data_IF_919207930376
#
_entry.id   IF_919207930376
#
_cell.length_a   1.000
_cell.length_b   1.000
_cell.length_c   1.000
_cell.angle_alpha   90.00
_cell.angle_beta   90.00
_cell.angle_gamma   90.00
#
_symmetry.space_group_name_H-M   'P 1'
#
loop_
_entity.id
_entity.type
_entity.pdbx_description
1 polymer ?
#
# COMPACT_ATOMS: atom_id res chain seq x y z
N UNK A 1 0.79 -62.71 17.18
CA UNK A 1 1.74 -62.07 16.66
C UNK A 1 1.48 -60.50 16.05
N UNK A 2 1.81 -59.34 16.29
CA UNK A 2 1.56 -58.29 16.21
C UNK A 2 2.99 -57.38 15.73
N UNK A 3 3.31 -57.65 14.15
CA UNK A 3 4.55 -56.62 13.98
C UNK A 3 3.93 -55.34 12.84
N UNK A 4 3.46 -53.95 13.28
CA UNK A 4 3.64 -52.63 12.35
C UNK A 4 4.33 -52.02 13.15
N UNK A 5 6.13 -52.11 12.42
CA UNK A 5 6.63 -50.87 12.80
C UNK A 5 6.36 -49.91 12.35
N UNK A 6 5.93 -48.90 14.04
CA UNK A 6 5.95 -47.58 13.68
C UNK A 6 7.09 -46.37 12.91
N UNK A 7 6.46 -46.01 11.68
CA UNK A 7 7.84 -45.07 11.67
C UNK A 7 7.25 -43.39 12.33
N UNK A 8 8.55 -43.38 13.00
CA UNK A 8 8.71 -41.96 13.25
C UNK A 8 8.64 -41.03 12.25
N UNK A 9 7.24 -40.56 12.34
CA UNK A 9 7.72 -38.99 11.12
C UNK A 9 8.28 -37.75 12.29
N UNK A 10 9.48 -37.83 11.28
CA UNK A 10 10.47 -36.59 11.41
C UNK A 10 8.94 -35.38 11.47
N UNK A 11 9.51 -35.05 13.02
CA UNK A 11 9.07 -34.04 13.27
C UNK A 11 10.47 -32.85 12.84
N UNK A 12 9.50 -32.18 11.23
CA UNK A 12 10.27 -31.31 10.73
C UNK A 12 10.69 -29.95 11.81
N UNK A 13 11.55 -29.53 12.21
CA UNK A 13 11.58 -28.31 13.77
C UNK A 13 10.69 -27.47 13.26
N UNK A 14 9.58 -26.76 13.86
CA UNK A 14 8.86 -25.20 13.51
C UNK A 14 9.68 -24.14 12.69
N UNK A 15 9.61 -23.65 10.76
CA UNK A 15 10.25 -23.51 10.35
C UNK A 15 10.42 -22.18 11.45
N UNK A 16 11.67 -21.58 11.37
CA UNK A 16 11.78 -20.26 12.39
C UNK A 16 11.26 -18.89 11.64
N UNK A 17 10.32 -18.24 12.71
CA UNK A 17 9.25 -16.98 12.32
C UNK A 17 11.00 -16.31 11.44
N UNK A 18 10.71 -15.70 9.91
CA UNK A 18 11.49 -14.81 9.29
C UNK A 18 11.53 -13.90 10.38
N UNK A 19 12.82 -13.14 9.85
CA UNK A 19 13.10 -11.60 10.39
C UNK A 19 13.22 -10.44 9.26
N UNK A 20 12.73 -9.95 9.26
CA UNK A 20 11.90 -8.79 8.28
C UNK A 20 13.59 -8.24 7.88
N UNK A 21 13.87 -8.45 6.36
CA UNK A 21 15.15 -7.71 5.66
C UNK A 21 14.26 -6.65 4.54
N UNK A 22 15.48 -6.16 3.95
CA UNK A 22 15.33 -5.42 3.30
C UNK A 22 15.50 -5.98 1.72
N UNK A 23 14.51 -6.09 0.68
CA UNK A 23 15.19 -6.79 -0.90
C UNK A 23 14.27 -7.90 -0.43
N UNK A 24 14.63 -8.88 -1.92
CA UNK A 24 13.81 -9.96 -2.34
C UNK A 24 14.93 -11.20 -1.43
N UNK A 25 14.25 -12.33 -0.97
CA UNK A 25 15.06 -13.66 -0.39
C UNK A 25 14.64 -14.79 -1.19
N UNK A 26 15.49 -15.50 -1.19
CA UNK A 26 15.44 -16.47 -1.77
C UNK A 26 14.22 -18.22 -0.67
N UNK A 27 14.31 -17.98 0.44
CA UNK A 27 13.61 -18.98 1.04
C UNK A 27 13.65 -17.85 2.68
N UNK A 28 12.64 -18.12 3.91
CA UNK A 28 12.48 -18.17 4.78
C UNK A 28 14.10 -18.08 5.97
N UNK A 29 14.78 -19.25 5.42
CA UNK A 29 16.01 -19.16 6.47
C UNK A 29 16.86 -17.62 6.18
N UNK A 30 16.85 -17.30 4.73
CA UNK A 30 17.57 -15.97 4.89
C UNK A 30 16.84 -14.61 5.25
N UNK A 31 15.90 -14.61 5.86
CA UNK A 31 15.26 -13.54 6.37
C UNK A 31 13.82 -13.71 4.94
N UNK A 32 12.91 -12.84 5.34
CA UNK A 32 12.16 -12.00 4.50
C UNK A 32 11.71 -10.42 4.02
N UNK A 33 11.23 -9.98 3.34
CA UNK A 33 10.63 -8.66 2.94
C UNK A 33 8.91 -8.75 3.47
N UNK A 34 8.07 -8.25 3.99
CA UNK A 34 6.99 -7.91 4.38
C UNK A 34 6.03 -8.77 3.85
N UNK A 35 5.68 -8.55 2.48
CA UNK A 35 5.18 -9.46 1.40
C UNK A 35 5.66 -11.07 1.61
N UNK A 36 6.67 -10.97 1.14
CA UNK A 36 7.17 -12.82 1.18
C UNK A 36 6.68 -13.52 2.53
N UNK A 37 6.79 -12.59 3.53
CA UNK A 37 6.33 -13.18 4.92
C UNK A 37 5.18 -13.48 4.99
N UNK A 38 4.69 -12.81 4.19
CA UNK A 38 2.85 -12.38 4.21
C UNK A 38 2.45 -13.53 3.08
N UNK A 39 2.84 -13.91 2.25
CA UNK A 39 2.47 -14.93 1.43
C UNK A 39 2.59 -16.78 2.02
N UNK A 40 3.91 -16.64 2.82
CA UNK A 40 3.63 -17.88 3.82
C UNK A 40 2.87 -17.69 4.79
N UNK A 41 2.75 -17.05 5.38
CA UNK A 41 1.76 -16.93 6.59
C UNK A 41 0.07 -17.39 5.79
N UNK A 42 0.14 -16.60 4.32
CA UNK A 42 -1.17 -17.10 3.88
C UNK A 42 -1.55 -18.52 2.93
N UNK A 43 -0.27 -19.10 3.57
CA UNK A 43 0.09 -20.62 2.42
C UNK A 43 0.05 -20.62 1.29
N UNK A 44 0.75 -19.33 0.32
CA UNK A 44 1.17 -19.10 -1.10
C UNK A 44 2.55 -19.61 -1.06
N UNK A 45 3.11 -19.96 -2.44
CA UNK A 45 4.14 -19.52 -2.84
C UNK A 45 5.28 -18.76 -2.12
N UNK A 46 5.97 -19.15 -1.58
CA UNK A 46 6.92 -17.93 -1.02
C UNK A 46 7.39 -16.74 -2.56
N UNK A 47 6.94 -15.58 -2.13
CA UNK A 47 6.84 -14.83 -3.32
C UNK A 47 6.67 -13.24 -2.54
N UNK A 48 7.67 -12.35 -3.12
CA UNK A 48 7.78 -11.24 -2.94
C UNK A 48 5.89 -10.38 -3.47
N UNK A 49 5.38 -10.97 -4.65
CA UNK A 49 4.07 -10.17 -4.90
C UNK A 49 3.12 -11.49 -4.75
N UNK A 50 2.67 -12.12 -3.59
CA UNK A 50 1.50 -12.77 -3.58
C UNK A 50 0.18 -12.39 -3.98
N UNK A 51 -0.62 -13.37 -4.04
CA UNK A 51 -2.09 -13.60 -4.65
C UNK A 51 -2.91 -13.21 -3.48
N UNK A 52 -2.60 -12.73 -2.25
CA UNK A 52 -3.61 -12.75 -0.91
C UNK A 52 -3.19 -11.35 -0.85
N UNK A 53 -3.07 -10.19 -1.74
CA UNK A 53 -3.13 -8.75 -1.23
C UNK A 53 -3.01 -8.47 -2.58
N UNK A 54 -3.97 -7.10 -2.29
CA UNK A 54 -4.25 -6.35 -3.77
C UNK A 54 -2.66 -5.82 -4.59
N UNK A 55 -2.38 -6.04 -5.67
CA UNK A 55 -1.04 -5.56 -6.03
C UNK A 55 -0.01 -4.03 -5.77
N UNK A 56 -1.18 -3.58 -5.85
CA UNK A 56 -0.50 -1.74 -5.20
C UNK A 56 -0.37 -1.71 -4.22
N UNK A 57 -1.43 -2.52 -2.78
CA UNK A 57 -1.18 -2.63 -1.68
C UNK A 57 0.48 -3.04 -1.02
N UNK A 58 0.46 -4.52 -1.93
CA UNK A 58 1.92 -5.09 -2.05
C UNK A 58 2.85 -4.60 -2.43
N UNK A 59 3.07 -3.40 -3.24
CA UNK A 59 3.42 -2.61 -3.80
C UNK A 59 4.50 -1.46 -2.72
N UNK A 60 3.27 -1.02 -2.09
CA UNK A 60 3.69 0.15 -0.85
C UNK A 60 4.34 -0.67 0.40
N UNK A 61 3.78 -1.99 0.70
CA UNK A 61 4.35 -2.88 1.83
C UNK A 61 5.74 -2.96 1.81
N UNK A 62 6.68 -3.62 0.73
CA UNK A 62 7.59 -3.70 0.15
C UNK A 62 8.34 -2.50 0.36
N UNK A 63 7.89 -1.25 -0.46
CA UNK A 63 8.90 0.59 -0.43
C UNK A 63 8.75 0.05 1.20
N UNK A 64 7.61 0.29 1.74
CA UNK A 64 7.81 0.68 3.61
C UNK A 64 8.63 -0.08 4.01
N UNK A 65 8.79 -1.61 3.74
CA UNK A 65 9.61 -2.38 4.31
C UNK A 65 11.33 -1.91 3.96
N UNK A 66 11.71 -1.77 2.62
CA UNK A 66 13.28 -1.65 2.36
C UNK A 66 13.66 0.00 2.64
N UNK A 67 12.41 0.75 2.78
CA UNK A 67 12.93 2.17 2.66
C UNK A 67 12.32 2.28 4.49
N UNK A 68 12.42 1.37 5.61
CA UNK A 68 12.50 1.54 6.81
C UNK A 68 13.51 0.81 7.01
N UNK A 69 14.34 1.73 8.56
CA UNK A 69 15.94 1.55 8.87
C UNK A 69 16.23 -0.06 9.30
N UNK A 70 16.91 -0.81 9.48
CA UNK A 70 17.09 -2.05 9.97
C UNK A 70 16.49 -1.98 11.12
N UNK A 71 16.81 -1.09 12.31
CA UNK A 71 16.75 -0.94 13.56
C UNK A 71 14.74 -0.79 13.69
N UNK A 72 13.99 -0.51 12.68
CA UNK A 72 12.91 -0.16 13.18
C UNK A 72 11.77 -1.26 11.97
N UNK A 73 12.55 -1.96 11.25
CA UNK A 73 11.83 -2.44 10.57
C UNK A 73 11.19 -4.11 10.86
N UNK A 74 11.47 -4.65 12.13
CA UNK A 74 10.82 -5.47 12.79
C UNK A 74 9.44 -5.27 13.04
N UNK A 75 9.50 -3.53 13.69
CA UNK A 75 7.75 -2.95 14.05
C UNK A 75 6.90 -3.19 12.93
N UNK A 76 7.55 -3.61 11.91
CA UNK A 76 6.63 -3.96 10.86
C UNK A 76 5.78 -5.42 10.63
N UNK A 77 6.63 -6.21 11.44
CA UNK A 77 5.95 -7.46 11.47
C UNK A 77 4.60 -7.80 11.80
N UNK A 78 3.86 -7.04 13.06
CA UNK A 78 2.55 -7.00 13.41
C UNK A 78 1.36 -6.59 12.54
N UNK A 79 1.82 -5.77 11.46
CA UNK A 79 1.11 -5.39 10.14
C UNK A 79 0.83 -6.84 9.34
N UNK A 80 1.84 -7.60 9.54
CA UNK A 80 1.89 -8.67 8.07
C UNK A 80 0.09 -9.58 8.13
N UNK A 81 -0.41 -9.82 9.32
CA UNK A 81 -1.62 -10.71 8.99
C UNK A 81 -2.36 -9.87 8.26
N UNK A 82 -2.31 -8.45 8.64
CA UNK A 82 -3.68 -7.51 8.44
C UNK A 82 -3.58 -7.40 6.82
N UNK A 83 -3.17 -7.54 5.75
CA UNK A 83 -2.82 -7.54 4.48
C UNK A 83 -3.41 -9.01 3.96
N UNK A 84 -3.64 -9.86 4.59
CA UNK A 84 -4.17 -11.27 3.74
C UNK A 84 -5.81 -11.13 3.17
N UNK A 85 -6.20 -11.28 2.68
CA UNK A 85 -6.93 -10.93 1.56
C UNK A 85 -7.21 -10.39 1.93
N UNK A 86 -6.78 -8.86 1.80
CA UNK A 86 -7.13 -7.51 0.90
C UNK A 86 -6.92 -7.94 -0.39
N UNK A 87 -7.67 -8.66 -1.06
CA UNK A 87 -8.01 -8.56 -2.90
C UNK A 87 -8.53 -7.89 -3.60
N UNK A 88 -9.05 -7.26 -3.54
CA UNK A 88 -10.44 -6.92 -4.14
C UNK A 88 -10.04 -5.89 -5.32
N UNK A 89 -10.90 -5.75 -6.12
CA UNK A 89 -10.81 -5.69 -7.81
C UNK A 89 -11.15 -4.21 -7.73
N UNK A 90 -11.98 -3.90 -7.28
CA UNK A 90 -12.74 -2.63 -6.77
C UNK A 90 -11.32 -1.32 -7.07
N UNK A 91 -11.87 -0.36 -8.51
CA UNK A 91 -10.90 1.15 -8.52
C UNK A 91 -10.51 1.65 -7.69
N UNK A 92 -11.22 1.65 -6.64
CA UNK A 92 -11.55 2.88 -5.78
C UNK A 92 -10.80 2.32 -4.29
N UNK A 93 -10.14 1.26 -4.13
CA UNK A 93 -8.69 0.42 -3.73
C UNK A 93 -7.75 1.32 -4.43
N UNK A 94 -6.81 1.35 -5.45
CA UNK A 94 -6.25 2.14 -6.27
C UNK A 94 -6.04 3.64 -5.66
N UNK A 95 -6.89 4.35 -5.68
CA UNK A 95 -7.46 5.01 -5.46
C UNK A 95 -7.01 5.71 -3.56
N UNK A 96 -7.94 5.03 -3.15
CA UNK A 96 -7.49 5.54 -1.84
C UNK A 96 -5.97 4.85 -0.92
N UNK A 97 -5.41 4.02 -1.50
CA UNK A 97 -3.91 4.07 -1.52
C UNK A 97 -2.80 4.90 -1.89
N UNK A 98 -3.52 5.55 -3.46
CA UNK A 98 -2.99 6.75 -3.82
C UNK A 98 -2.99 8.00 -3.16
N UNK A 99 -4.41 8.49 -2.58
CA UNK A 99 -4.62 9.41 -1.94
C UNK A 99 -3.86 9.05 -0.28
N UNK A 100 -4.33 8.62 -0.02
CA UNK A 100 -3.59 8.08 1.36
C UNK A 100 -1.62 8.12 1.41
N UNK A 101 -1.15 7.44 0.06
CA UNK A 101 0.20 7.97 0.21
C UNK A 101 0.26 9.37 -0.19
N UNK A 102 -0.26 10.26 -0.79
CA UNK A 102 0.10 11.42 -1.37
C UNK A 102 -0.20 12.23 -0.57
N UNK A 103 -1.75 12.58 0.04
CA UNK A 103 -1.62 13.39 1.17
C UNK A 103 -0.78 13.53 2.72
N UNK A 104 -0.55 12.11 3.06
CA UNK A 104 0.73 11.72 4.25
C UNK A 104 1.74 12.44 3.88
N UNK A 105 2.46 12.15 2.65
CA UNK A 105 3.67 12.37 2.33
C UNK A 105 4.11 14.18 1.99
N UNK A 106 2.66 14.65 1.24
CA UNK A 106 2.82 15.84 0.83
C UNK A 106 3.07 17.06 1.39
N UNK A 107 2.57 17.33 2.84
CA UNK A 107 3.30 18.04 3.77
C UNK A 107 5.32 18.09 4.62
N UNK A 108 5.94 16.76 3.97
CA UNK A 108 7.04 16.29 4.91
C UNK A 108 7.55 16.50 3.46
N UNK A 109 7.53 16.34 2.31
CA UNK A 109 8.52 16.05 1.31
C UNK A 109 9.16 17.54 1.03
N UNK A 110 10.30 16.82 0.07
CA UNK A 110 10.89 18.87 -0.49
C UNK A 110 10.04 19.24 -1.43
N UNK A 111 10.13 20.66 -1.02
CA UNK A 111 9.54 20.68 -2.27
C UNK A 111 9.15 20.63 -3.85
N UNK A 112 10.14 20.61 -4.34
CA UNK A 112 10.01 19.79 -5.35
C UNK A 112 9.59 18.86 -5.91
N UNK A 113 9.45 17.89 -4.92
CA UNK A 113 8.47 16.62 -4.64
C UNK A 113 6.93 17.00 -4.32
N UNK A 114 6.66 18.29 -3.96
CA UNK A 114 5.55 18.65 -3.22
C UNK A 114 4.77 19.24 -4.49
N UNK A 115 5.21 19.49 -5.49
CA UNK A 115 4.55 19.71 -6.76
C UNK A 115 3.73 18.16 -7.70
N UNK A 116 4.92 17.31 -7.69
CA UNK A 116 4.67 16.27 -8.03
C UNK A 116 3.35 15.33 -7.24
N UNK A 117 3.63 15.31 -6.08
CA UNK A 117 2.16 15.01 -5.47
C UNK A 117 1.16 15.50 -5.51
N UNK A 118 1.42 16.92 -5.00
CA UNK A 118 0.03 17.93 -5.39
C UNK A 118 -0.79 17.26 -6.66
N UNK A 119 -0.17 17.30 -7.90
CA UNK A 119 -0.62 16.85 -8.94
C UNK A 119 -1.61 15.34 -8.75
N UNK A 120 -0.79 14.01 -8.10
CA UNK A 120 -1.12 13.07 -7.50
C UNK A 120 -2.54 13.44 -6.74
N UNK A 121 -2.96 13.88 -5.93
CA UNK A 121 -3.91 14.31 -4.98
C UNK A 121 -4.79 14.89 -5.85
N UNK A 122 -4.47 15.53 -6.90
CA UNK A 122 -5.96 16.20 -7.65
C UNK A 122 -6.09 15.33 -8.46
N UNK A 123 -5.62 14.13 -9.25
CA UNK A 123 -5.42 13.82 -10.25
C UNK A 123 -6.34 11.99 -9.51
N UNK A 124 -6.49 11.81 -8.34
CA UNK A 124 -6.36 10.87 -7.83
C UNK A 124 -8.15 11.34 -7.21
N UNK A 125 -8.21 12.53 -6.79
CA UNK A 125 -9.64 13.04 -6.43
C UNK A 125 -10.70 13.33 -7.72
N UNK A 126 -10.05 13.16 -8.95
CA UNK A 126 -11.06 13.52 -10.06
C UNK A 126 -11.37 12.08 -10.17
N UNK A 127 -10.07 11.34 -10.22
CA UNK A 127 -10.77 9.86 -10.69
C UNK A 127 -11.98 9.21 -9.58
N UNK A 128 -11.45 9.08 -8.43
CA UNK A 128 -12.56 8.92 -7.63
C UNK A 128 -14.05 9.57 -7.26
N UNK A 129 -14.04 11.13 -8.23
CA UNK A 129 -15.19 11.91 -8.16
C UNK A 129 -16.17 11.17 -9.74
N UNK A 130 -15.31 10.44 -10.61
CA UNK A 130 -15.70 9.56 -11.84
C UNK A 130 -16.26 8.14 -11.32
N UNK A 131 -15.73 7.21 -10.42
CA UNK A 131 -16.23 6.33 -9.92
C UNK A 131 -17.36 6.47 -9.27
N UNK A 132 -17.44 7.79 -8.49
CA UNK A 132 -18.50 8.07 -7.57
C UNK A 132 -19.70 8.52 -8.00
N UNK A 133 -19.48 9.49 -9.51
CA UNK A 133 -20.31 9.98 -10.19
C UNK A 133 -21.12 11.06 -9.64
N UNK A 134 -20.05 11.73 -8.72
CA UNK A 134 -19.91 13.01 -7.96
C UNK A 134 -19.32 14.16 -8.76
N UNK A 135 -20.18 14.97 -8.29
CA UNK A 135 -19.61 16.52 -8.60
C UNK A 135 -18.10 17.21 -8.42
N UNK A 136 -17.48 17.85 -8.92
CA UNK A 136 -16.08 18.12 -8.97
C UNK A 136 -15.33 18.57 -7.22
N UNK A 137 -15.02 17.81 -6.45
CA UNK A 137 -14.76 18.18 -5.08
C UNK A 137 -13.30 17.51 -4.76
N UNK A 138 -12.73 18.11 -3.34
CA UNK A 138 -11.65 17.31 -2.57
C UNK A 138 -12.71 16.73 -1.07
N UNK A 139 -12.53 15.39 -1.19
CA UNK A 139 -12.21 14.86 0.36
C UNK A 139 -11.52 16.03 1.23
N UNK A 140 -12.29 15.86 2.89
CA UNK A 140 -11.49 16.71 3.68
C UNK A 140 -10.23 16.37 4.05
N UNK A 141 -9.49 15.31 3.67
CA UNK A 141 -8.09 15.11 3.85
C UNK A 141 -7.33 15.33 2.72
N UNK A 142 -7.66 15.06 1.56
CA UNK A 142 -6.98 16.02 0.46
C UNK A 142 -6.58 17.24 0.43
N UNK A 143 -8.15 17.66 0.81
CA UNK A 143 -7.60 19.65 0.73
C UNK A 143 -6.72 20.22 2.11
N UNK A 144 -6.97 19.29 3.12
CA UNK A 144 -6.11 19.67 4.27
C UNK A 144 -4.99 19.31 3.96
N UNK A 145 -4.52 18.72 3.20
CA UNK A 145 -3.16 18.33 2.98
C UNK A 145 -2.55 19.24 1.67
N UNK A 146 -3.30 19.90 0.80
CA UNK A 146 -3.09 20.68 0.03
C UNK A 146 -3.04 22.07 0.80
N UNK A 147 -4.05 22.34 1.72
CA UNK A 147 -3.76 23.86 2.25
C UNK A 147 -2.34 23.63 2.82
N UNK A 148 -1.69 22.76 3.30
CA UNK A 148 -0.51 22.63 4.06
C UNK A 148 1.03 22.92 3.43
N UNK A 149 0.65 22.90 1.88
CA UNK A 149 1.42 23.49 0.84
C UNK A 149 0.80 24.37 -0.28
N UNK A 150 -0.05 25.73 -0.12
CA UNK A 150 -0.28 25.98 -0.68
C UNK A 150 0.42 26.51 -2.29
N UNK A 151 1.91 26.87 -2.08
CA UNK A 151 2.22 26.94 -3.01
C UNK A 151 2.08 25.96 -4.48
N UNK A 152 2.52 24.71 -3.64
CA UNK A 152 2.54 23.75 -4.46
C UNK A 152 0.99 23.06 -5.34
N UNK A 153 -0.22 23.24 -4.22
CA UNK A 153 -1.29 23.44 -4.66
C UNK A 153 -1.95 24.60 -6.00
N UNK A 154 -1.53 25.54 -5.83
CA UNK A 154 -1.74 26.82 -6.53
C UNK A 154 -1.08 26.11 -8.17
N UNK A 155 0.11 25.54 -8.50
CA UNK A 155 1.25 25.24 -9.07
C UNK A 155 0.28 23.90 -9.90
N UNK A 156 -0.04 23.43 -9.42
CA UNK A 156 -0.69 21.44 -9.33
C UNK A 156 -1.83 21.87 -10.30
N UNK A 157 -2.87 22.70 -9.72
CA UNK A 157 -4.37 23.37 -9.90
C UNK A 157 -4.32 23.68 -11.53
N UNK A 158 -3.23 24.52 -12.04
CA UNK A 158 -2.98 25.44 -13.13
C UNK A 158 -2.39 24.35 -14.24
N UNK A 159 -1.27 23.35 -13.77
CA UNK A 159 -1.09 22.58 -14.13
C UNK A 159 -1.69 21.33 -15.02
N UNK A 160 -2.65 20.92 -14.03
CA UNK A 160 -4.03 20.24 -14.51
C UNK A 160 -4.73 20.50 -15.46
N UNK A 161 -4.87 21.57 -16.33
CA UNK A 161 -5.83 22.56 -16.58
C UNK A 161 -5.37 21.95 -18.45
N UNK A 162 -4.14 21.02 -18.58
CA UNK A 162 -3.92 20.51 -19.84
C UNK A 162 -4.04 18.29 -19.96
N UNK A 163 -4.36 17.85 -19.01
CA UNK A 163 -3.61 16.71 -18.66
C UNK A 163 -5.28 16.27 -17.72
N UNK A 164 -5.53 15.22 -18.87
CA UNK A 164 -6.75 13.86 -18.65
C UNK A 164 -5.96 12.88 -18.58
N UNK A 165 -6.09 11.97 -16.98
CA UNK A 165 -5.19 10.56 -17.33
C UNK A 165 -6.60 9.86 -17.07
N UNK A 166 -6.80 8.98 -18.07
CA UNK A 166 -7.30 7.80 -18.17
C UNK A 166 -7.40 7.19 -16.99
N UNK A 167 -8.86 6.40 -16.25
CA UNK A 167 -8.76 5.66 -15.16
C UNK A 167 -7.11 3.83 -15.65
N UNK A 168 -7.30 3.75 -16.50
CA UNK A 168 -6.06 2.53 -17.02
C UNK A 168 -4.81 2.99 -16.89
N UNK A 169 -5.01 4.46 -17.10
CA UNK A 169 -3.49 5.36 -17.20
C UNK A 169 -3.57 5.41 -16.06
N UNK A 170 -4.54 5.85 -14.93
CA UNK A 170 -4.31 5.88 -13.37
C UNK A 170 -3.63 4.69 -12.49
N UNK A 171 -4.67 4.17 -13.27
CA UNK A 171 -4.06 2.36 -12.49
C UNK A 171 -2.77 2.19 -12.92
N UNK A 172 -2.25 2.00 -14.26
CA UNK A 172 -1.10 1.09 -14.53
C UNK A 172 0.22 2.31 -14.16
N UNK A 173 0.53 3.37 -13.88
CA UNK A 173 1.47 4.44 -14.27
C UNK A 173 1.40 5.39 -13.11
N UNK A 174 0.46 6.49 -13.11
CA UNK A 174 -0.06 7.37 -11.45
C UNK A 174 -0.11 7.11 -10.51
N UNK A 175 -1.11 5.90 -10.08
CA UNK A 175 -0.62 5.27 -8.47
C UNK A 175 0.40 4.58 -7.86
N UNK A 176 1.04 3.86 -8.85
CA UNK A 176 2.33 3.22 -8.58
C UNK A 176 3.39 4.42 -8.68
N UNK A 177 3.68 4.92 -9.54
CA UNK A 177 4.50 6.45 -9.16
C UNK A 177 4.18 7.55 -7.78
N UNK A 178 2.85 7.82 -7.77
CA UNK A 178 2.37 8.01 -6.23
C UNK A 178 2.99 7.39 -5.34
N UNK A 179 2.86 6.16 -5.03
CA UNK A 179 3.23 5.12 -4.41
C UNK A 179 4.37 5.60 -4.12
N UNK A 180 5.42 5.24 -5.43
CA UNK A 180 7.16 5.22 -5.21
C UNK A 180 7.36 7.03 -4.60
N UNK A 181 7.12 7.55 -5.13
CA UNK A 181 7.27 9.36 -4.92
C UNK A 181 7.12 9.34 -3.60
N UNK A 182 6.02 8.93 -2.60
CA UNK A 182 5.61 9.41 -1.31
C UNK A 182 6.51 8.62 -0.55
N UNK A 183 6.78 7.22 -0.62
CA UNK A 183 7.51 6.31 0.22
C UNK A 183 8.89 6.81 0.07
N UNK A 184 9.15 6.88 -1.23
CA UNK A 184 10.99 7.33 -1.20
C UNK A 184 10.68 8.87 -0.33
N UNK A 185 10.14 9.56 -0.50
CA UNK A 185 9.86 10.89 -0.07
C UNK A 185 10.01 11.14 1.22
N UNK A 186 8.84 10.47 2.11
CA UNK A 186 9.16 10.27 3.22
C UNK A 186 10.36 10.07 4.00
N UNK A 187 11.26 9.04 3.80
CA UNK A 187 11.85 8.28 3.89
C UNK A 187 13.28 9.27 3.61
N UNK A 188 13.26 10.14 2.61
CA UNK A 188 14.70 11.36 2.68
C UNK A 188 14.04 12.53 3.15
N UNK A 189 12.89 12.83 3.91
CA UNK A 189 12.30 13.99 4.68
C UNK A 189 13.21 14.57 5.77
N UNK A 190 13.53 15.91 5.55
CA UNK A 190 13.85 16.14 7.08
C UNK A 190 13.11 16.03 8.35
N UNK A 191 12.46 14.89 8.99
CA UNK A 191 11.63 15.17 9.77
C UNK A 191 12.36 14.59 11.11
N UNK A 192 11.32 14.10 12.23
CA UNK A 192 12.16 13.55 13.59
C UNK A 192 11.73 11.92 13.44
N UNK A 193 11.18 11.55 12.56
CA UNK A 193 10.79 10.00 12.75
C UNK A 193 10.05 9.96 11.47
N UNK A 194 11.06 9.07 10.69
CA UNK A 194 10.29 9.24 8.91
C UNK A 194 10.02 7.39 9.17
N UNK A 195 10.56 6.69 9.75
CA UNK A 195 9.97 5.51 9.99
C UNK A 195 8.57 5.20 10.64
N UNK A 196 8.54 6.18 11.61
CA UNK A 196 6.97 6.21 11.86
C UNK A 196 6.21 6.65 11.26
N UNK A 197 6.59 7.73 10.60
CA UNK A 197 5.50 8.06 9.56
C UNK A 197 5.36 6.97 8.13
N UNK A 198 6.28 6.29 8.02
CA UNK A 198 6.03 5.10 6.89
C UNK A 198 5.18 3.57 7.67
N UNK A 199 5.26 3.71 8.97
CA UNK A 199 4.63 2.31 9.65
C UNK A 199 2.97 3.10 9.61
N UNK A 200 2.98 4.45 9.81
CA UNK A 200 1.16 4.77 10.00
C UNK A 200 0.99 5.03 9.01
N UNK A 201 1.65 5.60 7.36
CA UNK A 201 1.21 5.25 6.13
C UNK A 201 0.71 3.65 5.95
N UNK A 202 1.57 3.14 6.15
CA UNK A 202 1.31 1.57 5.62
C UNK A 202 -0.13 1.21 6.57
N UNK A 203 -0.05 1.43 7.43
CA UNK A 203 -1.52 1.15 8.64
C UNK A 203 -2.15 1.58 8.42
N UNK A 204 -2.16 2.57 7.92
CA UNK A 204 -3.69 4.13 7.16
C UNK A 204 -3.89 2.85 5.71
N UNK A 205 -3.19 2.64 4.61
CA UNK A 205 -3.45 1.97 3.47
C UNK A 205 -3.85 0.59 3.72
N UNK A 206 -3.77 -0.30 5.01
CA UNK A 206 -4.12 -1.27 4.99
C UNK A 206 -5.79 -1.05 5.66
N UNK A 207 -5.80 -0.14 6.29
CA UNK A 207 -7.33 0.03 6.70
C UNK A 207 -8.30 0.91 5.88
N UNK A 208 -7.60 1.60 5.00
CA UNK A 208 -8.75 1.86 3.83
C UNK A 208 -9.22 0.40 2.96
N UNK A 209 -7.76 0.30 2.50
CA UNK A 209 -8.16 -1.45 1.89
C UNK A 209 -9.50 -2.15 2.46
N UNK A 210 -8.97 -2.40 3.40
CA UNK A 210 -9.88 -3.44 4.76
C UNK A 210 -11.20 -2.74 3.87
N UNK A 211 -11.47 -1.48 4.43
CA UNK A 211 -12.82 -1.03 4.39
C UNK A 211 -13.27 -0.78 3.11
N UNK A 212 -12.68 -0.68 2.22
CA UNK A 212 -13.13 -0.44 0.61
C UNK A 212 -13.48 -2.66 0.35
N UNK A 213 -12.57 -2.98 0.30
CA UNK A 213 -13.06 -4.90 -0.04
C UNK A 213 -14.32 -5.48 0.79
N UNK A 214 -14.19 -4.31 2.43
CA UNK A 214 -15.74 -4.80 2.64
C UNK A 214 -17.15 -4.57 2.50
N UNK A 215 -16.78 -2.77 1.73
CA UNK A 215 -17.95 -2.28 0.87
C UNK A 215 -17.87 -2.97 -0.28
N UNK A 216 -17.22 -3.65 -1.34
CA UNK A 216 -17.30 -4.34 -2.27
C UNK A 216 -17.93 -5.25 -2.48
N UNK A 217 -17.74 -5.89 -1.06
CA UNK A 217 -18.21 -7.75 -0.73
C UNK A 217 -19.35 -7.12 -0.34
N UNK A 218 -19.99 -6.39 0.69
CA UNK A 218 -21.54 -5.66 0.79
C UNK A 218 -22.69 -5.36 -0.46
N UNK A 219 -21.87 -4.88 -1.67
CA UNK A 219 -22.41 -4.67 -2.87
C UNK A 219 -22.66 -5.77 -3.65
N UNK A 220 -21.43 -6.68 -3.82
CA UNK A 220 -21.53 -7.94 -4.73
C UNK A 220 -22.70 -8.81 -3.81
N UNK A 221 -23.25 -8.92 -2.37
CA UNK A 221 -23.85 -9.69 -1.57
C UNK A 221 -25.83 -9.43 -1.92
N UNK A 222 -25.70 -7.87 -2.11
CA UNK A 222 -27.18 -7.48 -2.54
C UNK A 222 -27.10 -7.53 -3.92
N UNK A 223 -25.87 -7.79 -5.09
CA UNK A 223 -27.07 -7.53 -6.44
C UNK A 223 -27.15 -9.05 -6.42
N UNK A 224 -28.80 -9.08 -7.48
CA UNK A 224 -29.62 -10.87 -7.66
C UNK A 224 -28.78 -11.13 -8.26
N UNK A 225 -28.11 -12.41 -8.01
CA UNK A 225 -27.71 -13.61 -9.08
C UNK A 225 -28.37 -13.76 -9.98
N UNK A 226 -28.09 -13.28 -11.44
CA UNK A 226 -28.80 -13.37 -12.43
C UNK A 226 -28.89 -14.56 -13.20
#
# INVERSE_FOLDING_TARGET
MGNRTERLVSGQPPAAVPLLGKGKHRNPRKGACFMEFASYLAGEKWSDHPSCTHPLLAGLARLVNDHTTDENRQLLAPLIPSVIGLTGDDPRIEVAIALRCATTALPVVAAERQLALAVSVLAAEHVLGELEGRAPGLEPASREALDRVPEAARWARGFRGGVHISRRGFRRYAAPNTVQLAVRGIAQACIQDPDRLLRELLTGAIQDCAAAVRTETAIREVAPVS
#
